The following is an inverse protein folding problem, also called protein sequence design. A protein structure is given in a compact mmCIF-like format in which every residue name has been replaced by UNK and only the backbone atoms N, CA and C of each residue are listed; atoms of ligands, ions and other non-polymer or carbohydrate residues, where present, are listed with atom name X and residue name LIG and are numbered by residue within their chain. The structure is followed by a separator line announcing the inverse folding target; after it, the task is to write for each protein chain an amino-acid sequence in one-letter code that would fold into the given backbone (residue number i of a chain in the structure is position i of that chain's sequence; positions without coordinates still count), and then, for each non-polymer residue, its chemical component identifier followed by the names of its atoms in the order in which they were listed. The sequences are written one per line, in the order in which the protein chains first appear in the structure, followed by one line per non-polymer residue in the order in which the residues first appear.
data_IF_552370262667
#
_entry.id   IF_552370262667
#
_cell.length_a   1.000
_cell.length_b   1.000
_cell.length_c   1.000
_cell.angle_alpha   90.00
_cell.angle_beta   90.00
_cell.angle_gamma   90.00
#
_symmetry.space_group_name_H-M   'P 1'
#
loop_
_entity.id
_entity.type
_entity.pdbx_description
1 polymer ?
#
# COMPACT_ATOMS: atom_id res chain seq x y z
N UNK A 1 27.23 31.24 -82.60
CA UNK A 1 25.11 30.60 -82.12
C UNK A 1 25.68 30.23 -81.07
N UNK A 2 25.40 30.76 -79.22
CA UNK A 2 25.26 29.99 -78.20
C UNK A 2 24.09 29.99 -77.60
N UNK A 3 24.02 28.45 -77.41
CA UNK A 3 22.95 28.00 -76.79
C UNK A 3 22.61 27.58 -75.51
N UNK A 4 22.21 28.24 -74.49
CA UNK A 4 22.01 28.38 -72.93
C UNK A 4 20.94 27.10 -72.83
N UNK A 5 21.65 26.29 -72.15
CA UNK A 5 21.34 25.38 -71.50
C UNK A 5 20.50 25.87 -70.17
N UNK A 6 19.16 25.24 -69.72
CA UNK A 6 18.98 26.34 -68.81
C UNK A 6 18.55 24.77 -67.90
N UNK A 7 19.17 24.91 -66.90
CA UNK A 7 19.15 23.42 -65.37
C UNK A 7 17.74 23.57 -64.66
N UNK A 8 16.78 23.04 -64.94
CA UNK A 8 15.46 23.04 -63.92
C UNK A 8 15.80 22.40 -62.70
N UNK A 9 16.41 22.96 -61.53
CA UNK A 9 15.99 21.88 -60.49
C UNK A 9 15.47 21.79 -59.46
N UNK A 10 14.66 20.78 -60.02
CA UNK A 10 13.20 20.06 -59.15
C UNK A 10 13.74 19.93 -57.38
N UNK A 11 13.01 20.56 -56.78
CA UNK A 11 13.16 20.47 -55.55
C UNK A 11 12.14 19.54 -55.30
N UNK A 12 12.41 18.31 -54.70
CA UNK A 12 11.23 17.08 -53.80
C UNK A 12 11.00 17.12 -52.71
N UNK A 13 10.09 18.41 -52.13
CA UNK A 13 9.77 18.16 -50.88
C UNK A 13 9.04 16.80 -50.52
N UNK A 14 9.97 16.13 -49.55
CA UNK A 14 10.01 15.07 -48.76
C UNK A 14 8.94 15.16 -47.76
N UNK A 15 7.86 15.00 -47.30
CA UNK A 15 7.07 15.16 -46.32
C UNK A 15 7.29 13.98 -45.41
N UNK A 16 8.10 14.12 -44.38
CA UNK A 16 7.85 12.57 -43.31
C UNK A 16 6.88 13.03 -42.59
N UNK A 17 5.52 11.93 -43.07
CA UNK A 17 4.63 11.47 -42.31
C UNK A 17 5.31 10.69 -40.79
N UNK A 18 5.08 11.27 -39.70
CA UNK A 18 5.66 10.58 -38.80
C UNK A 18 4.52 10.03 -38.26
N UNK A 19 4.35 8.54 -38.26
CA UNK A 19 3.76 7.81 -37.84
C UNK A 19 3.13 8.62 -36.36
N UNK A 20 1.70 8.86 -36.41
CA UNK A 20 1.06 9.12 -35.03
C UNK A 20 1.09 7.91 -34.15
N UNK A 21 2.23 7.84 -32.94
CA UNK A 21 1.69 6.88 -32.16
C UNK A 21 0.46 6.35 -31.55
N UNK A 22 -0.11 5.95 -32.24
CA UNK A 22 -1.74 5.79 -31.24
C UNK A 22 -1.41 5.30 -29.93
N UNK A 23 -1.97 5.99 -29.00
CA UNK A 23 -1.88 5.32 -27.73
C UNK A 23 -3.16 4.42 -27.65
N UNK A 24 -1.83 3.26 -27.79
CA UNK A 24 -3.17 2.12 -27.28
C UNK A 24 -3.43 2.45 -25.79
N UNK A 25 -4.84 2.59 -25.57
CA UNK A 25 -5.63 2.58 -24.14
C UNK A 25 -4.98 1.01 -23.82
N UNK A 26 -4.06 0.83 -23.11
CA UNK A 26 -4.00 -0.50 -22.51
C UNK A 26 -5.34 -0.33 -21.90
N UNK A 27 -5.80 -1.55 -21.37
CA UNK A 27 -6.55 -1.72 -19.93
C UNK A 27 -6.50 -0.88 -19.16
N UNK A 28 -6.72 0.18 -18.73
CA UNK A 28 -6.38 0.83 -17.65
C UNK A 28 -6.12 -0.07 -16.17
N UNK A 29 -5.30 -0.10 -15.57
CA UNK A 29 -5.21 -0.67 -14.21
C UNK A 29 -6.37 -0.05 -13.35
N UNK A 30 -7.06 -0.71 -12.81
CA UNK A 30 -8.33 -0.37 -12.23
C UNK A 30 -7.71 -0.33 -10.74
N UNK A 31 -7.84 0.62 -10.29
CA UNK A 31 -7.19 1.18 -8.98
C UNK A 31 -8.02 0.57 -8.04
N UNK A 32 -7.42 -0.07 -7.09
CA UNK A 32 -8.22 -0.61 -5.81
C UNK A 32 -7.94 0.00 -4.39
N UNK A 33 -8.98 -0.27 -3.81
CA UNK A 33 -9.16 0.73 -2.72
C UNK A 33 -8.78 0.08 -1.19
N UNK A 34 -7.71 0.62 -0.47
CA UNK A 34 -7.10 0.40 0.94
C UNK A 34 -7.69 0.87 1.51
N UNK A 35 -8.66 0.98 2.64
CA UNK A 35 -9.06 0.89 4.11
C UNK A 35 -8.09 1.47 4.93
N UNK A 36 -7.84 2.59 5.12
CA UNK A 36 -6.36 2.99 6.04
C UNK A 36 -6.43 3.07 7.85
N UNK A 37 -5.94 1.82 7.92
CA UNK A 37 -6.32 1.30 9.91
C UNK A 37 -7.91 1.23 9.70
N UNK A 38 -8.19 0.10 8.79
CA UNK A 38 -9.32 0.04 8.64
C UNK A 38 -10.40 0.78 8.23
N UNK A 39 -11.39 0.56 8.19
CA UNK A 39 -12.55 1.54 7.80
C UNK A 39 -13.46 1.97 9.69
N UNK A 40 -12.64 2.71 9.95
CA UNK A 40 -13.02 3.49 11.20
C UNK A 40 -14.03 4.10 11.38
N UNK A 41 -13.78 5.34 10.22
CA UNK A 41 -14.55 6.39 10.14
C UNK A 41 -15.99 6.13 10.06
N UNK A 42 -16.41 5.47 10.89
CA UNK A 42 -18.04 4.92 10.54
C UNK A 42 -18.10 4.72 12.07
N UNK A 43 -19.57 4.58 12.47
CA UNK A 43 -20.31 4.11 13.63
C UNK A 43 -19.98 3.25 14.20
N UNK A 44 -19.63 3.40 15.66
CA UNK A 44 -19.26 1.93 16.07
C UNK A 44 -17.79 1.79 15.95
N UNK A 45 -16.72 2.04 14.90
CA UNK A 45 -15.57 1.41 14.61
C UNK A 45 -14.73 2.65 15.23
N UNK A 46 -13.46 2.10 15.03
CA UNK A 46 -12.05 2.65 15.70
C UNK A 46 -11.01 2.22 14.66
N UNK A 47 -9.63 2.87 15.02
CA UNK A 47 -8.57 2.73 13.80
C UNK A 47 -8.18 1.47 14.62
N UNK A 48 -7.25 0.18 13.55
CA UNK A 48 -6.84 -0.83 14.57
C UNK A 48 -7.71 -1.51 15.20
N UNK A 49 -9.21 -1.38 15.03
CA UNK A 49 -10.09 -2.48 15.89
C UNK A 49 -10.22 -3.46 14.86
N UNK A 50 -10.55 -4.64 15.33
CA UNK A 50 -11.70 -5.90 14.96
C UNK A 50 -12.85 -5.67 14.08
N UNK A 51 -13.30 -4.44 14.29
CA UNK A 51 -14.51 -3.63 13.86
C UNK A 51 -14.07 -3.07 12.42
N UNK A 52 -12.92 -2.47 12.60
CA UNK A 52 -12.51 -1.51 11.39
C UNK A 52 -12.37 -2.30 10.34
N UNK A 53 -11.54 -3.27 10.76
CA UNK A 53 -11.11 -4.49 9.60
C UNK A 53 -12.47 -5.20 8.68
N UNK A 54 -13.05 -5.57 9.89
CA UNK A 54 -14.82 -6.46 9.67
C UNK A 54 -15.53 -4.93 8.76
N UNK A 55 -15.68 -4.01 9.19
CA UNK A 55 -16.66 -3.02 7.65
C UNK A 55 -15.62 -2.58 6.95
N UNK A 56 -14.22 -2.88 6.80
CA UNK A 56 -13.46 -2.59 5.49
C UNK A 56 -13.98 -3.56 4.39
N UNK A 57 -14.06 -5.19 5.12
CA UNK A 57 -14.74 -6.35 4.37
C UNK A 57 -15.77 -5.99 4.19
N UNK A 58 -16.97 -5.64 4.82
CA UNK A 58 -18.26 -5.77 4.36
C UNK A 58 -18.72 -4.51 3.58
N UNK A 59 -17.73 -3.90 3.21
CA UNK A 59 -17.82 -2.57 2.25
C UNK A 59 -17.02 -2.90 1.11
N UNK A 60 -16.58 -3.98 1.26
CA UNK A 60 -15.93 -4.49 -0.55
C UNK A 60 -14.65 -3.83 -0.35
N UNK A 61 -13.63 -3.19 0.85
CA UNK A 61 -12.27 -2.89 0.56
C UNK A 61 -11.79 -4.25 0.07
N UNK A 62 -10.32 -3.78 -1.33
CA UNK A 62 -9.65 -4.92 -1.50
C UNK A 62 -8.98 -5.12 -0.53
N UNK A 63 -7.92 -3.92 0.38
CA UNK A 63 -7.34 -4.26 1.47
C UNK A 63 -7.93 -3.65 2.97
N UNK A 64 -7.58 -4.25 4.09
CA UNK A 64 -8.01 -4.08 5.22
C UNK A 64 -6.50 -3.36 5.60
N UNK A 65 -5.93 -1.92 5.59
CA UNK A 65 -4.84 -1.73 6.19
C UNK A 65 -4.22 -1.49 7.80
N UNK A 66 -2.94 -2.29 8.57
CA UNK A 66 -3.22 -2.05 10.05
C UNK A 66 -1.84 -2.52 10.29
N UNK A 67 -1.64 -1.83 11.87
CA UNK A 67 -0.19 -1.43 12.70
C UNK A 67 0.05 -2.58 13.39
N UNK A 68 1.24 -3.13 13.50
CA UNK A 68 1.51 -3.68 14.36
C UNK A 68 3.07 -3.59 15.32
N UNK A 69 3.11 -3.59 16.45
CA UNK A 69 4.01 -3.40 17.67
C UNK A 69 4.38 -4.73 17.99
N UNK A 70 5.51 -5.43 18.55
CA UNK A 70 6.18 -6.24 19.25
C UNK A 70 5.79 -5.46 21.10
N UNK A 71 5.16 -6.25 21.78
CA UNK A 71 5.40 -5.84 22.98
C UNK A 71 6.76 -6.20 23.67
N UNK A 72 6.96 -5.92 25.12
CA UNK A 72 7.70 -6.56 26.19
C UNK A 72 8.05 -8.26 26.24
N UNK A 73 6.82 -8.47 26.37
CA UNK A 73 6.77 -9.94 26.84
C UNK A 73 6.19 -10.65 25.29
N UNK A 74 6.79 -10.01 24.23
CA UNK A 74 6.63 -10.37 22.93
C UNK A 74 5.39 -11.06 22.06
N UNK A 75 4.27 -10.27 22.29
CA UNK A 75 3.20 -10.40 21.78
C UNK A 75 2.75 -9.52 21.17
N UNK A 76 2.01 -9.34 19.68
CA UNK A 76 2.18 -8.39 18.48
C UNK A 76 0.51 -7.98 18.65
N UNK A 77 0.65 -6.79 18.49
CA UNK A 77 -0.17 -5.75 19.45
C UNK A 77 -0.97 -4.60 17.62
N UNK A 78 -2.03 -4.97 17.66
CA UNK A 78 -2.34 -3.96 16.84
C UNK A 78 -2.72 -2.26 17.28
N UNK A 79 -2.09 -1.03 16.73
CA UNK A 79 -1.85 0.07 17.34
C UNK A 79 -1.16 0.66 16.29
N UNK A 80 -1.27 2.05 15.97
CA UNK A 80 -0.37 2.86 15.33
C UNK A 80 0.56 3.81 16.27
N UNK A 81 0.20 4.15 17.10
CA UNK A 81 1.32 5.27 17.40
C UNK A 81 2.23 3.79 18.66
N UNK A 82 3.65 4.70 18.65
CA UNK A 82 4.47 3.87 19.65
C UNK A 82 3.80 3.92 21.27
N UNK A 83 3.08 5.05 21.73
CA UNK A 83 2.60 5.11 22.80
C UNK A 83 1.19 5.27 22.46
N UNK A 84 0.12 4.92 23.61
CA UNK A 84 -0.94 4.46 23.59
C UNK A 84 -1.66 4.82 25.07
N UNK A 85 -2.13 5.79 25.24
CA UNK A 85 -2.56 6.29 26.38
C UNK A 85 -1.54 6.16 27.64
N UNK A 86 -0.78 6.54 27.72
CA UNK A 86 1.05 6.37 27.95
C UNK A 86 1.64 5.16 28.28
N UNK A 87 0.86 4.16 27.80
CA UNK A 87 1.85 2.40 27.70
C UNK A 87 2.84 2.45 26.28
N UNK A 88 4.08 2.52 26.04
CA UNK A 88 4.75 2.65 25.39
C UNK A 88 5.30 0.96 25.22
N UNK A 89 4.47 0.55 23.72
CA UNK A 89 4.75 -0.34 22.95
C UNK A 89 5.42 -1.28 23.59
N UNK A 90 6.97 -0.88 23.05
CA UNK A 90 8.06 -2.23 22.97
C UNK A 90 8.58 -2.32 24.41
N UNK A 91 7.84 -1.59 25.54
CA UNK A 91 8.47 -1.70 26.79
C UNK A 91 7.20 -1.60 28.34
N UNK A 92 6.25 -1.95 27.50
CA UNK A 92 5.14 -2.32 28.35
C UNK A 92 4.80 -4.22 28.02
N UNK A 93 4.05 -4.70 29.05
CA UNK A 93 3.32 -6.16 29.17
C UNK A 93 2.21 -5.92 27.91
N UNK A 94 2.27 -7.08 27.46
CA UNK A 94 1.09 -6.68 26.51
C UNK A 94 -0.51 -7.01 26.58
N UNK A 95 -0.12 -7.49 28.48
CA UNK A 95 -1.53 -7.81 29.72
C UNK A 95 -2.07 -6.26 29.49
N UNK A 96 -0.98 -5.01 29.99
CA UNK A 96 -1.70 -3.79 30.35
C UNK A 96 -2.21 -3.02 29.36
N UNK A 97 -1.27 -3.41 27.76
CA UNK A 97 -1.91 -2.35 26.56
C UNK A 97 -2.80 -3.17 25.98
N UNK A 98 -3.43 -4.41 26.29
CA UNK A 98 -4.69 -5.11 25.72
C UNK A 98 -5.83 -4.83 26.84
N UNK A 99 -5.81 -4.53 28.10
CA UNK A 99 -6.80 -4.10 28.83
C UNK A 99 -7.35 -2.59 28.84
N UNK A 100 -6.72 -1.67 27.50
CA UNK A 100 -6.83 -0.62 27.20
C UNK A 100 -7.88 -0.66 26.45
N UNK A 101 -8.48 0.65 26.37
CA UNK A 101 -10.01 0.80 25.36
C UNK A 101 -9.78 1.63 24.14
N UNK A 102 -10.34 1.08 22.75
CA UNK A 102 -10.35 2.35 21.94
C UNK A 102 -11.71 3.31 22.17
N UNK A 103 -11.50 4.13 21.60
CA UNK A 103 -12.61 5.17 21.09
C UNK A 103 -13.69 4.82 20.90
N UNK A 104 -14.40 3.40 20.03
CA UNK A 104 -15.47 2.87 20.14
C UNK A 104 -15.71 1.62 21.20
N UNK A 105 -14.62 1.74 22.47
CA UNK A 105 -15.21 1.20 23.62
C UNK A 105 -14.58 -0.69 23.42
N UNK A 106 -13.78 -0.55 22.12
CA UNK A 106 -13.49 -2.11 21.97
C UNK A 106 -11.93 -1.87 22.86
N UNK A 107 -11.25 -3.36 23.67
CA UNK A 107 -10.01 -3.44 23.76
C UNK A 107 -9.43 -3.41 22.54
N UNK A 108 -7.97 -2.66 23.07
CA UNK A 108 -6.59 -2.71 22.17
C UNK A 108 -6.71 -4.45 21.55
N UNK A 109 -6.73 -4.77 20.45
CA UNK A 109 -6.71 -6.29 20.10
C UNK A 109 -5.13 -6.59 19.56
N UNK A 110 -5.39 -7.49 20.18
CA UNK A 110 -4.10 -8.42 19.48
C UNK A 110 -3.71 -8.67 18.19
N UNK A 111 -3.02 -9.39 17.48
CA UNK A 111 -2.84 -9.32 16.34
C UNK A 111 -3.29 -10.56 15.54
N UNK A 112 -3.29 -11.50 16.70
CA UNK A 112 -4.02 -12.94 16.53
C UNK A 112 -5.73 -12.50 16.82
N UNK A 113 -5.98 -11.96 17.71
CA UNK A 113 -7.82 -11.29 17.22
C UNK A 113 -8.32 -10.74 16.18
N UNK A 114 -7.05 -9.91 15.08
CA UNK A 114 -7.29 -10.20 13.91
C UNK A 114 -7.13 -10.86 12.84
N UNK A 115 -6.11 -11.21 13.02
CA UNK A 115 -6.65 -12.91 12.33
C UNK A 115 -7.18 -13.83 12.21
N UNK A 116 -8.11 -13.94 13.65
CA UNK A 116 -9.46 -14.68 13.80
C UNK A 116 -10.35 -14.05 13.55
N UNK A 117 -10.51 -12.35 13.09
CA UNK A 117 -11.38 -11.88 12.11
C UNK A 117 -11.56 -12.22 10.65
N UNK A 118 -10.20 -11.92 10.49
CA UNK A 118 -9.82 -12.24 8.62
C UNK A 118 -10.24 -13.68 8.63
N UNK A 119 -10.43 -14.66 9.51
CA UNK A 119 -10.85 -15.87 9.00
C UNK A 119 -12.20 -16.19 8.70
N UNK A 120 -12.77 -15.26 9.27
CA UNK A 120 -14.47 -15.04 8.67
C UNK A 120 -14.59 -14.18 7.42
N UNK A 121 -13.82 -13.76 6.93
CA UNK A 121 -13.94 -12.70 5.85
C UNK A 121 -13.45 -13.66 4.79
N UNK A 122 -14.05 -13.28 3.40
CA UNK A 122 -13.88 -14.29 1.98
C UNK A 122 -12.67 -13.75 1.37
N UNK A 123 -12.73 -12.31 1.23
CA UNK A 123 -11.96 -11.76 0.46
C UNK A 123 -11.16 -10.41 0.77
N UNK A 124 -11.11 -9.68 1.98
CA UNK A 124 -10.40 -8.41 2.36
C UNK A 124 -8.93 -9.33 2.09
N UNK A 125 -7.95 -8.50 2.45
CA UNK A 125 -7.03 -8.78 1.97
C UNK A 125 -6.47 -7.71 3.50
N UNK A 126 -5.35 -8.13 3.93
CA UNK A 126 -4.25 -7.79 4.97
C UNK A 126 -3.44 -6.70 4.80
N UNK A 127 -3.39 -5.47 4.76
CA UNK A 127 -2.07 -4.46 4.63
C UNK A 127 -1.65 -4.27 5.37
N UNK A 128 -0.54 -5.19 5.75
CA UNK A 128 0.24 -5.16 7.34
C UNK A 128 1.35 -4.04 7.47
N UNK A 129 0.99 -2.88 8.93
CA UNK A 129 2.28 -2.32 8.14
C UNK A 129 3.00 -3.04 9.87
N UNK A 130 4.18 -3.93 9.65
CA UNK A 130 5.05 -4.07 10.73
C UNK A 130 6.14 -2.91 11.68
N UNK A 131 5.80 -2.28 12.22
CA UNK A 131 6.67 -1.61 13.01
C UNK A 131 7.93 -1.69 13.48
N UNK A 132 8.99 -0.16 13.40
CA UNK A 132 10.21 -0.02 13.48
C UNK A 132 10.33 -0.24 14.78
N UNK A 133 11.05 -1.15 15.43
CA UNK A 133 11.51 -1.03 16.91
C UNK A 133 12.88 -0.30 16.88
N UNK A 134 12.84 0.03 18.06
CA UNK A 134 14.07 1.06 18.53
C UNK A 134 15.24 -0.36 18.88
N UNK A 135 14.92 -1.42 18.89
CA UNK A 135 16.08 -2.38 19.28
C UNK A 135 15.99 -3.33 17.56
N UNK A 136 16.35 -2.80 16.80
CA UNK A 136 16.41 -3.56 15.50
C UNK A 136 16.66 -5.45 15.25
N UNK A 137 17.67 -5.28 16.78
CA UNK A 137 18.00 -6.87 16.75
C UNK A 137 16.96 -7.67 16.93
N UNK A 138 15.73 -7.19 17.23
CA UNK A 138 14.66 -8.32 17.27
C UNK A 138 13.80 -8.09 15.76
N UNK A 139 14.20 -7.53 14.85
CA UNK A 139 13.67 -7.57 13.91
C UNK A 139 13.85 -9.10 12.93
N UNK A 140 14.58 -10.35 13.35
CA UNK A 140 14.26 -11.41 12.95
C UNK A 140 13.23 -12.20 13.58
N UNK A 141 13.28 -12.14 15.47
CA UNK A 141 12.09 -12.58 15.86
C UNK A 141 10.85 -12.38 15.63
N UNK A 142 10.55 -10.77 15.12
CA UNK A 142 9.78 -9.78 15.51
C UNK A 142 8.89 -10.51 14.00
N UNK A 143 9.74 -10.60 12.78
CA UNK A 143 8.95 -11.32 11.77
C UNK A 143 8.69 -12.65 11.11
N UNK A 144 9.71 -13.45 12.22
CA UNK A 144 9.24 -14.79 12.30
C UNK A 144 8.43 -15.25 13.15
N UNK A 145 7.63 -14.38 14.22
CA UNK A 145 6.46 -14.66 15.23
C UNK A 145 5.18 -13.88 13.72
N UNK A 146 5.56 -12.54 13.19
CA UNK A 146 4.17 -12.61 12.05
C UNK A 146 4.01 -13.70 11.02
N UNK A 147 5.07 -14.48 10.46
CA UNK A 147 5.01 -15.30 9.42
C UNK A 147 4.55 -16.47 10.49
N UNK A 148 4.77 -17.03 11.22
CA UNK A 148 4.56 -18.23 11.88
C UNK A 148 2.52 -17.99 12.32
N UNK A 149 2.44 -16.50 13.02
CA UNK A 149 1.00 -16.57 12.87
C UNK A 149 0.23 -16.47 11.68
N UNK A 150 0.34 -15.91 10.87
CA UNK A 150 -0.15 -16.26 9.25
C UNK A 150 -0.05 -17.19 8.62
N UNK A 151 0.40 -17.71 9.07
CA UNK A 151 0.73 -19.45 8.67
C UNK A 151 -0.46 -20.34 9.68
N UNK A 152 -0.29 -20.15 11.19
CA UNK A 152 -1.23 -20.96 11.70
C UNK A 152 -2.47 -20.53 11.58
N UNK A 153 -3.16 -19.75 11.06
CA UNK A 153 -4.45 -18.77 11.11
C UNK A 153 -4.85 -18.99 9.42
N UNK A 154 -3.95 -19.64 8.78
CA UNK A 154 -4.10 -19.73 7.38
C UNK A 154 -4.30 -18.36 6.49
N UNK A 155 -3.78 -17.58 6.59
CA UNK A 155 -4.17 -16.01 6.27
C UNK A 155 -2.91 -15.20 5.33
N UNK A 156 -1.68 -16.48 5.38
CA UNK A 156 -0.78 -15.46 4.38
C UNK A 156 -0.73 -15.59 3.14
N UNK A 157 -1.46 -16.06 2.30
CA UNK A 157 -1.74 -15.97 1.12
C UNK A 157 -2.88 -14.88 0.28
N UNK A 158 -3.62 -14.28 1.80
CA UNK A 158 -4.50 -12.80 1.93
C UNK A 158 -3.65 -11.58 2.63
N UNK A 159 -2.18 -12.02 2.66
CA UNK A 159 -1.61 -10.74 3.47
C UNK A 159 -0.24 -9.95 2.50
N UNK A 160 -0.27 -9.01 2.94
CA UNK A 160 0.89 -7.79 2.02
C UNK A 160 1.72 -7.30 2.99
N UNK A 161 2.76 -6.90 3.02
CA UNK A 161 3.69 -6.34 4.14
C UNK A 161 4.08 -5.10 3.70
N UNK A 162 3.77 -4.12 4.64
CA UNK A 162 4.24 -2.58 4.01
C UNK A 162 5.35 -2.00 5.47
N UNK A 163 6.44 -2.03 5.02
CA UNK A 163 7.38 -1.72 6.04
C UNK A 163 8.37 -0.35 5.66
N UNK A 164 9.09 0.59 6.87
CA UNK A 164 9.40 2.16 6.70
C UNK A 164 11.29 1.60 6.59
N UNK A 165 11.76 0.84 7.61
CA UNK A 165 12.96 0.37 7.76
C UNK A 165 13.60 -0.65 6.86
N UNK A 166 14.83 -0.56 5.90
CA UNK A 166 15.03 -1.13 5.09
C UNK A 166 15.76 -2.40 5.49
N UNK A 167 16.43 -2.34 7.13
CA UNK A 167 16.89 -3.94 6.93
C UNK A 167 15.08 -4.61 8.18
N UNK A 168 14.33 -4.09 8.20
CA UNK A 168 13.02 -4.71 8.38
C UNK A 168 12.27 -5.28 7.50
N UNK A 169 12.47 -4.37 5.96
CA UNK A 169 11.92 -5.17 4.75
C UNK A 169 12.84 -6.27 4.05
N UNK A 170 14.16 -5.90 4.33
CA UNK A 170 14.65 -7.37 3.87
C UNK A 170 14.62 -8.54 4.62
N UNK A 171 14.83 -8.09 5.82
CA UNK A 171 14.26 -9.52 6.59
C UNK A 171 12.93 -10.12 6.40
N UNK A 172 11.48 -9.35 6.05
CA UNK A 172 10.10 -9.67 5.60
C UNK A 172 10.71 -10.47 4.31
N UNK A 173 11.32 -9.84 2.97
CA UNK A 173 11.58 -10.69 2.29
C UNK A 173 12.39 -12.33 2.44
N UNK A 174 12.67 -11.98 2.98
CA UNK A 174 13.92 -13.17 3.10
C UNK A 174 13.31 -14.56 3.76
N UNK A 175 12.33 -13.83 4.97
CA UNK A 175 11.50 -14.59 6.12
C UNK A 175 10.48 -15.38 5.79
N UNK A 176 9.48 -14.50 4.59
CA UNK A 176 8.17 -15.04 4.06
C UNK A 176 8.40 -14.68 2.50
N UNK A 177 8.97 -15.62 2.08
CA UNK A 177 9.12 -15.72 0.33
C UNK A 177 7.91 -15.81 0.26
N UNK A 178 7.19 -15.30 -1.27
CA UNK A 178 6.26 -15.38 -1.95
C UNK A 178 4.91 -14.29 -1.13
N UNK A 179 5.15 -13.70 0.06
CA UNK A 179 4.60 -12.86 0.34
C UNK A 179 4.83 -11.31 -0.16
N UNK A 180 4.17 -10.71 -0.25
CA UNK A 180 4.41 -9.14 -1.09
C UNK A 180 4.73 -8.33 -0.14
N UNK A 181 6.12 -7.62 -0.35
CA UNK A 181 6.25 -6.61 0.61
C UNK A 181 6.65 -5.15 -0.47
N UNK A 182 6.23 -4.34 0.49
CA UNK A 182 6.19 -2.97 0.14
C UNK A 182 7.24 -2.28 0.75
N UNK A 183 7.41 -0.99 0.03
CA UNK A 183 8.40 0.20 1.18
C UNK A 183 7.85 1.81 1.34
N UNK A 184 7.74 1.96 2.30
CA UNK A 184 6.81 2.93 2.84
C UNK A 184 8.00 4.32 2.94
N UNK A 185 9.15 4.55 2.89
CA UNK A 185 9.76 5.88 3.59
C UNK A 185 9.87 6.40 2.22
N UNK A 186 10.28 6.38 1.30
CA UNK A 186 9.82 7.19 0.27
C UNK A 186 11.76 7.46 -0.16
N UNK A 187 12.29 6.53 -0.01
CA UNK A 187 13.96 6.81 -0.29
C UNK A 187 14.27 6.07 -1.11
N UNK A 188 13.61 5.42 -1.86
CA UNK A 188 14.03 4.20 -2.94
C UNK A 188 13.58 4.83 -3.78
N UNK A 189 14.24 4.40 -5.36
CA UNK A 189 13.61 4.69 -6.60
C UNK A 189 13.02 3.37 -6.66
N UNK A 190 12.08 3.26 -8.03
CA UNK A 190 11.63 1.85 -8.47
C UNK A 190 12.53 1.06 -8.51
N UNK A 191 13.87 1.45 -9.37
CA UNK A 191 15.24 0.57 -9.67
C UNK A 191 15.78 -0.20 -8.70
N UNK A 192 15.79 0.63 -7.11
CA UNK A 192 16.30 0.20 -6.37
C UNK A 192 15.44 -0.61 -5.42
N UNK A 193 13.78 -0.63 -5.59
CA UNK A 193 12.94 -0.79 -4.90
C UNK A 193 13.07 -2.63 -5.85
N UNK A 194 13.02 -2.84 -7.18
CA UNK A 194 13.01 -4.05 -7.49
C UNK A 194 14.41 -4.58 -7.59
N UNK A 195 15.47 -3.86 -7.45
CA UNK A 195 17.07 -4.91 -7.23
C UNK A 195 17.15 -5.57 -5.88
N UNK A 196 16.50 -4.76 -4.93
CA UNK A 196 15.98 -5.43 -3.13
C UNK A 196 15.06 -6.26 -2.74
N UNK A 197 14.10 -6.37 -4.14
CA UNK A 197 13.26 -7.51 -4.46
C UNK A 197 11.54 -7.18 -3.99
N UNK A 198 11.46 -5.78 -3.62
CA UNK A 198 10.32 -5.40 -3.00
C UNK A 198 9.52 -5.97 -4.27
N UNK A 199 7.70 -5.84 -3.66
CA UNK A 199 6.56 -5.88 -4.83
C UNK A 199 6.36 -4.46 -5.60
N UNK A 200 6.49 -3.31 -4.86
CA UNK A 200 6.23 -1.98 -5.11
C UNK A 200 6.81 -1.18 -4.02
N UNK A 201 6.15 0.55 -4.33
CA UNK A 201 6.37 1.06 -3.45
C UNK A 201 5.04 1.30 -2.94
N UNK A 202 5.09 1.97 -1.49
CA UNK A 202 3.70 2.21 -0.74
C UNK A 202 3.63 3.93 0.23
N UNK A 203 4.11 4.95 -1.19
CA UNK A 203 4.82 5.90 -0.89
C UNK A 203 3.85 6.99 -0.50
N UNK A 204 3.92 8.13 0.79
CA UNK A 204 3.29 9.32 0.44
C UNK A 204 3.15 10.15 -0.48
N UNK A 205 1.49 10.63 -0.56
CA UNK A 205 1.13 11.43 -1.65
C UNK A 205 1.73 12.58 -2.08
N UNK A 206 2.94 13.70 -1.25
CA UNK A 206 3.39 14.52 -1.55
C UNK A 206 5.04 13.76 -2.08
N UNK A 207 5.44 12.95 -1.99
CA UNK A 207 6.55 11.97 -2.76
C UNK A 207 5.95 11.78 -4.19
N UNK A 208 5.07 10.80 -4.21
CA UNK A 208 4.67 10.81 -5.66
C UNK A 208 4.09 11.88 -6.15
N UNK A 209 3.84 12.89 -5.90
CA UNK A 209 3.66 14.13 -6.38
C UNK A 209 4.76 14.84 -6.59
N UNK A 210 5.54 14.78 -6.17
CA UNK A 210 6.90 15.14 -5.92
C UNK A 210 8.15 14.09 -7.43
N UNK A 211 7.45 12.91 -7.84
CA UNK A 211 7.85 12.02 -8.42
C UNK A 211 6.80 11.30 -9.42
N UNK A 212 6.08 12.21 -10.15
CA UNK A 212 5.23 11.09 -11.06
C UNK A 212 5.43 10.54 -12.06
N UNK A 213 6.85 10.26 -12.61
CA UNK A 213 7.20 9.73 -13.15
C UNK A 213 7.91 8.17 -13.05
N UNK A 214 7.67 7.98 -11.44
CA UNK A 214 7.97 6.64 -10.44
C UNK A 214 7.07 5.87 -11.08
N UNK A 215 5.42 6.16 -11.18
CA UNK A 215 4.93 5.00 -11.25
C UNK A 215 4.94 4.64 -12.79
N UNK A 216 5.14 5.15 -13.73
CA UNK A 216 5.08 4.39 -15.08
C UNK A 216 6.68 3.36 -14.96
N UNK A 217 7.69 4.21 -14.20
CA UNK A 217 8.74 3.55 -14.02
C UNK A 217 8.64 2.24 -13.32
N UNK A 218 7.76 2.15 -12.38
CA UNK A 218 7.70 0.71 -11.38
C UNK A 218 6.88 -0.21 -12.23
N UNK A 219 6.12 0.33 -13.19
CA UNK A 219 5.47 -0.31 -13.84
C UNK A 219 6.32 -1.22 -14.75
N UNK A 220 6.73 -0.03 -15.51
CA UNK A 220 7.89 -1.47 -16.53
C UNK A 220 8.68 -1.84 -15.86
N UNK A 221 8.92 -1.85 -14.68
CA UNK A 221 10.28 -3.12 -13.76
C UNK A 221 9.04 -4.39 -13.19
N UNK A 222 7.78 -4.04 -13.45
CA UNK A 222 6.75 -5.02 -12.84
C UNK A 222 6.46 -4.69 -11.46
N UNK A 223 6.84 -3.37 -11.25
CA UNK A 223 6.47 -3.19 -9.22
C UNK A 223 4.98 -2.34 -9.90
N UNK A 224 4.34 -2.83 -8.32
CA UNK A 224 3.01 -2.01 -7.83
C UNK A 224 3.49 -0.59 -7.25
N UNK A 225 2.13 0.44 -7.00
CA UNK A 225 2.16 1.59 -6.52
C UNK A 225 0.71 1.78 -5.62
N UNK A 226 1.47 1.63 -4.83
CA UNK A 226 0.23 2.43 -3.61
C UNK A 226 0.80 3.75 -3.44
N UNK A 227 -0.36 4.10 -3.01
CA UNK A 227 -0.57 6.09 -2.72
C UNK A 227 -1.23 5.97 -0.72
N UNK A 228 -0.49 6.88 -0.05
CA UNK A 228 -1.57 7.18 1.19
C UNK A 228 -0.76 8.76 1.94
N UNK A 229 -1.72 8.67 3.14
CA UNK A 229 -2.96 9.19 2.81
C UNK A 229 -3.61 9.76 1.95
N UNK A 230 -5.03 9.40 1.05
CA UNK A 230 -5.19 10.47 0.26
C UNK A 230 -6.61 10.39 0.43
N UNK A 231 -7.34 11.63 0.80
CA UNK A 231 -8.48 11.48 1.79
C UNK A 231 -9.62 12.36 1.04
N UNK A 232 -8.89 13.48 0.04
CA UNK A 232 -10.15 14.55 -0.53
C UNK A 232 -10.15 13.98 -2.37
N UNK A 233 -11.42 14.19 -2.50
CA UNK A 233 -11.90 13.88 -3.95
C UNK A 233 -10.87 14.64 -4.87
N UNK A 234 -10.53 15.59 -4.73
CA UNK A 234 -9.31 16.57 -5.51
C UNK A 234 -7.47 15.14 -6.25
N UNK A 235 -7.28 14.95 -4.70
CA UNK A 235 -6.31 13.78 -4.60
C UNK A 235 -6.56 12.82 -5.18
N UNK A 236 -7.73 11.80 -4.76
CA UNK A 236 -8.05 10.70 -5.02
C UNK A 236 -8.27 10.80 -6.74
N UNK A 237 -8.96 11.43 -7.50
CA UNK A 237 -8.97 11.94 -8.99
C UNK A 237 -7.91 11.94 -9.63
N UNK A 238 -6.51 12.87 -9.01
CA UNK A 238 -5.46 13.02 -9.45
C UNK A 238 -4.50 11.64 -9.53
N UNK A 239 -4.51 10.99 -7.84
CA UNK A 239 -3.83 9.49 -8.10
C UNK A 239 -4.65 8.58 -9.27
N UNK A 240 -5.92 8.53 -9.59
CA UNK A 240 -6.39 7.70 -10.02
C UNK A 240 -6.12 8.47 -11.84
N UNK A 241 -5.86 9.17 -11.89
CA UNK A 241 -5.37 9.44 -13.39
C UNK A 241 -3.93 9.20 -13.48
N UNK A 242 -3.11 9.23 -12.58
CA UNK A 242 -2.00 9.13 -12.61
C UNK A 242 -1.75 7.72 -13.08
N UNK A 243 -2.76 7.01 -12.60
CA UNK A 243 -2.56 5.34 -12.82
C UNK A 243 -1.78 4.41 -11.84
N UNK A 244 -2.30 4.78 -10.14
CA UNK A 244 -1.69 3.97 -9.27
C UNK A 244 -2.48 3.16 -8.97
N UNK A 245 -2.16 1.76 -8.61
CA UNK A 245 -2.64 0.48 -8.56
C UNK A 245 -3.11 0.19 -7.07
N UNK A 246 -2.96 0.99 -6.02
CA UNK A 246 -4.06 1.10 -4.99
C UNK A 246 -3.72 2.50 -4.40
N UNK A 247 -4.80 3.31 -3.46
CA UNK A 247 -4.96 4.20 -2.99
C UNK A 247 -5.45 3.93 -1.20
N UNK A 248 -4.41 3.94 -0.66
CA UNK A 248 -4.63 3.92 0.86
C UNK A 248 -5.70 5.17 1.58
N UNK A 249 -6.56 5.43 2.04
CA UNK A 249 -7.63 6.63 2.32
C UNK A 249 -8.86 5.92 3.90
N UNK A 250 -8.68 7.05 4.10
CA UNK A 250 -9.44 6.99 5.51
C UNK A 250 -11.27 7.49 4.98
N UNK A 251 -11.59 7.33 3.43
CA UNK A 251 -12.74 7.48 2.80
C UNK A 251 -12.83 6.64 1.88
N UNK A 252 -12.44 5.37 2.24
CA UNK A 252 -13.07 4.16 0.90
C UNK A 252 -14.45 4.29 0.13
N UNK A 253 -15.47 4.45 0.97
CA UNK A 253 -16.32 4.75 -0.02
C UNK A 253 -16.74 5.89 -0.92
N UNK A 254 -16.14 7.21 -0.47
CA UNK A 254 -16.11 8.25 -1.76
C UNK A 254 -14.65 7.92 -2.53
N UNK A 255 -13.59 7.17 -2.72
CA UNK A 255 -12.68 6.60 -3.21
C UNK A 255 -13.72 5.56 -4.13
N UNK A 256 -14.56 4.41 -3.41
CA UNK A 256 -15.47 3.34 -4.85
C UNK A 256 -16.11 4.05 -5.15
N UNK A 257 -16.83 5.17 -4.92
CA UNK A 257 -17.95 6.11 -5.74
C UNK A 257 -17.12 6.64 -6.72
N UNK A 258 -16.13 6.89 -6.69
CA UNK A 258 -15.42 7.83 -7.90
C UNK A 258 -15.02 6.57 -8.59
N UNK A 259 -14.26 5.53 -8.34
CA UNK A 259 -14.31 4.29 -9.12
C UNK A 259 -15.24 3.81 -10.32
N UNK A 260 -16.47 3.99 -9.01
CA UNK A 260 -17.83 3.50 -10.53
C UNK A 260 -17.98 4.48 -11.01
N UNK A 261 -18.12 6.06 -10.81
CA UNK A 261 -18.20 7.15 -11.60
C UNK A 261 -17.42 7.23 -13.21
N UNK A 262 -16.51 6.58 -12.67
CA UNK A 262 -15.19 6.60 -13.96
C UNK A 262 -15.74 5.55 -14.99
N UNK A 263 -16.36 4.01 -14.39
CA UNK A 263 -16.03 2.90 -14.83
C UNK A 263 -17.69 3.20 -15.87
N UNK A 264 -18.39 4.22 -15.71
CA UNK A 264 -19.90 3.87 -16.23
C UNK A 264 -20.84 3.21 -15.78
N UNK A 265 -20.76 3.15 -14.36
CA UNK A 265 -21.61 1.99 -13.56
C UNK A 265 -22.01 2.71 -12.27
#
# INVERSE_FOLDING_TARGET
MNGTIRTFLLMLLLSTIMPAIGQTAGKGVQTKVISHRGYWKTEGSAQNSVTSFLKADSIGSYGSELDVWLTADSVLIANHDRVFKGLAMETFLSGDILATRLSNGEYVPSFEAILGAMRKTSATRLILEIKNLKDKSKYPYEVGLVARLLEKYGVADRTEIIVFAHELGAECIRQMPGTRVFHLNGDLTPTELKERGYAGMDYRNTILKANEHWVAEAHALGLEVNVWTVNTREEMEYFLNLGVDYITTDEPELLQALIRERSGK
#
